data_IF_282980583919
#
_entry.id   IF_282980583919
#
_cell.length_a   1.000
_cell.length_b   1.000
_cell.length_c   1.000
_cell.angle_alpha   90.00
_cell.angle_beta   90.00
_cell.angle_gamma   90.00
#
_symmetry.space_group_name_H-M   'P 1'
#
loop_
_entity.id
_entity.type
_entity.pdbx_description
1 polymer ?
#
# COMPACT_ATOMS: atom_id res chain seq x y z
N UNK A 1 -9.97 -1.72 -16.00
CA UNK A 1 -9.49 -2.11 -14.58
C UNK A 1 -8.15 -2.15 -14.53
N UNK A 2 -8.07 -1.54 -12.95
CA UNK A 2 -6.64 -1.83 -12.51
C UNK A 2 -5.78 -2.91 -12.33
N UNK A 3 -4.69 -3.01 -12.77
CA UNK A 3 -3.80 -3.87 -13.12
C UNK A 3 -3.04 -4.78 -11.31
N UNK A 4 -3.33 -3.84 -10.38
CA UNK A 4 -2.64 -3.83 -9.31
C UNK A 4 -4.20 -3.92 -8.66
N UNK A 5 -3.67 -4.32 -6.81
CA UNK A 5 -4.36 -3.95 -5.71
C UNK A 5 -3.48 -2.92 -4.81
N UNK A 6 -4.28 -2.70 -3.56
CA UNK A 6 -3.65 -2.26 -2.04
C UNK A 6 -2.70 -3.25 -1.82
N UNK A 7 -2.72 -4.55 -1.86
CA UNK A 7 -1.86 -5.57 -1.43
C UNK A 7 -0.34 -5.69 -2.04
N UNK A 8 -0.63 -5.26 -3.76
CA UNK A 8 0.61 -5.25 -4.54
C UNK A 8 1.33 -4.10 -3.44
N UNK A 9 0.71 -2.46 -3.95
CA UNK A 9 1.19 -1.65 -3.15
C UNK A 9 1.99 -1.75 -1.68
N UNK A 10 1.13 -2.19 -0.84
CA UNK A 10 1.81 -2.28 0.17
C UNK A 10 3.04 -3.51 0.29
N UNK A 11 3.24 -4.54 -0.38
CA UNK A 11 4.65 -5.04 -0.72
C UNK A 11 5.07 -4.64 -1.25
N UNK A 12 5.29 -3.52 -2.54
CA UNK A 12 6.39 -2.32 -2.73
C UNK A 12 6.75 -2.10 -1.98
N UNK A 13 6.21 -1.07 -1.01
CA UNK A 13 6.42 -0.17 -0.15
C UNK A 13 7.56 -0.98 1.21
N UNK A 14 6.90 -2.04 1.45
CA UNK A 14 7.99 -2.99 2.48
C UNK A 14 9.16 -3.47 1.62
N UNK A 15 9.45 -3.10 0.51
CA UNK A 15 10.59 -3.39 -0.22
C UNK A 15 12.13 -2.09 0.13
N UNK A 16 10.90 -0.82 -0.03
CA UNK A 16 11.51 -0.06 0.61
C UNK A 16 11.30 0.32 1.93
N UNK A 17 11.33 -0.13 3.09
CA UNK A 17 11.19 -0.36 4.18
C UNK A 17 9.97 0.18 5.06
N UNK A 18 9.09 0.62 4.56
CA UNK A 18 7.72 1.28 4.63
C UNK A 18 6.46 -0.30 5.18
N UNK A 19 6.22 0.22 6.35
CA UNK A 19 5.29 -0.85 6.91
C UNK A 19 4.06 -0.13 6.67
N UNK A 20 3.40 -0.18 5.42
CA UNK A 20 1.83 0.69 5.02
C UNK A 20 0.92 -0.60 4.59
N UNK A 21 0.13 -1.01 6.15
CA UNK A 21 -0.93 -2.36 5.77
C UNK A 21 -2.02 -2.09 4.83
N UNK A 22 -2.13 -2.88 4.20
CA UNK A 22 -3.25 -3.39 3.23
C UNK A 22 -4.46 -4.51 3.99
N UNK A 23 -5.58 -3.84 4.16
CA UNK A 23 -7.04 -4.69 4.84
C UNK A 23 -8.22 -4.82 4.28
N UNK A 24 -8.88 -5.93 4.61
CA UNK A 24 -10.45 -5.41 4.31
C UNK A 24 -11.56 -4.53 5.01
N UNK A 25 -11.80 -4.04 5.33
CA UNK A 25 -12.68 -3.48 5.97
C UNK A 25 -13.64 -4.50 6.73
N UNK A 26 -14.50 -4.12 8.17
CA UNK A 26 -15.08 -5.20 8.73
C UNK A 26 -16.39 -5.48 8.31
N UNK A 27 -17.04 -6.21 8.79
CA UNK A 27 -18.57 -6.67 8.49
C UNK A 27 -19.27 -5.68 7.68
N UNK A 28 -20.11 -5.99 6.57
CA UNK A 28 -20.78 -4.82 5.79
C UNK A 28 -20.19 -4.09 5.01
N UNK A 29 -18.94 -4.10 4.67
CA UNK A 29 -17.92 -2.90 3.99
C UNK A 29 -16.99 -3.77 3.36
N UNK A 30 -17.15 -5.46 3.34
CA UNK A 30 -15.94 -6.00 2.76
C UNK A 30 -14.81 -6.64 1.43
N UNK A 31 -15.52 -5.92 0.92
CA UNK A 31 -15.45 -5.71 -0.65
C UNK A 31 -14.35 -4.30 -0.76
N UNK A 32 -14.34 -3.12 0.14
CA UNK A 32 -13.18 -2.40 0.45
C UNK A 32 -12.20 -2.59 1.23
N UNK A 33 -10.92 -2.67 0.15
CA UNK A 33 -9.56 -2.63 0.56
C UNK A 33 -9.41 -1.32 0.78
N UNK A 34 -8.24 -1.02 2.45
CA UNK A 34 -8.19 0.18 2.76
C UNK A 34 -6.08 0.10 2.93
N UNK A 35 -5.38 1.46 2.54
CA UNK A 35 -4.03 1.12 3.24
C UNK A 35 -4.39 2.11 4.10
N UNK A 36 -3.46 1.66 5.92
CA UNK A 36 -3.72 2.72 6.57
C UNK A 36 -2.21 2.78 7.51
N UNK A 37 -2.00 4.68 7.11
CA UNK A 37 -0.53 4.66 7.84
C UNK A 37 -0.92 5.51 8.90
N UNK A 38 0.10 5.02 10.07
CA UNK A 38 -0.41 5.35 11.27
C UNK A 38 0.91 6.72 11.55
N UNK A 39 0.74 8.09 11.50
CA UNK A 39 1.51 8.70 12.06
C UNK A 39 1.46 9.51 13.35
N UNK A 40 3.17 9.11 13.91
CA UNK A 40 3.54 9.28 15.30
C UNK A 40 4.51 10.25 15.79
N UNK A 41 4.90 10.41 16.53
CA UNK A 41 6.09 11.58 17.14
C UNK A 41 7.54 10.91 16.10
N UNK A 42 7.67 11.77 15.78
CA UNK A 42 9.46 11.40 14.82
C UNK A 42 8.86 11.16 13.94
N UNK A 43 7.45 10.91 13.05
CA UNK A 43 7.24 11.34 11.59
C UNK A 43 7.54 12.45 11.20
N UNK A 44 8.49 12.73 10.70
CA UNK A 44 8.39 14.35 10.28
C UNK A 44 7.96 14.73 8.89
N UNK A 45 7.95 15.70 8.24
CA UNK A 45 7.60 16.47 6.91
C UNK A 45 8.56 15.38 6.23
N UNK A 46 9.36 15.77 6.15
CA UNK A 46 10.54 15.01 5.17
C UNK A 46 10.39 13.59 4.82
N UNK A 47 9.54 12.71 6.46
CA UNK A 47 9.35 11.43 6.16
C UNK A 47 8.13 11.33 5.41
N UNK A 48 7.30 12.16 5.54
CA UNK A 48 6.24 12.22 4.97
C UNK A 48 6.47 12.37 3.39
N UNK A 49 7.12 12.98 2.78
CA UNK A 49 7.61 13.48 1.51
C UNK A 49 8.25 12.45 0.84
N UNK A 50 8.79 11.64 1.69
CA UNK A 50 9.76 10.52 1.19
C UNK A 50 8.48 9.06 1.02
N UNK A 51 7.73 9.20 1.85
CA UNK A 51 6.54 8.52 1.77
C UNK A 51 5.84 8.79 0.05
N UNK A 52 5.27 9.75 0.48
CA UNK A 52 4.79 9.40 -1.25
C UNK A 52 5.37 9.70 -2.33
N UNK A 53 6.69 9.91 -2.07
CA UNK A 53 7.78 9.62 -3.30
C UNK A 53 7.55 8.41 -3.59
N UNK A 54 8.03 7.59 -2.84
CA UNK A 54 7.36 6.35 -3.14
C UNK A 54 5.99 5.57 -3.14
N UNK A 55 5.28 6.25 -2.83
CA UNK A 55 3.96 5.41 -3.06
C UNK A 55 3.85 5.87 -5.28
N UNK A 56 4.41 7.30 -5.33
CA UNK A 56 4.03 7.81 -6.73
C UNK A 56 4.96 7.11 -7.42
N UNK A 57 6.29 6.41 -6.65
CA UNK A 57 6.86 5.64 -7.86
C UNK A 57 6.57 4.54 -8.43
N UNK A 58 5.76 3.65 -7.31
CA UNK A 58 5.29 2.70 -7.48
C UNK A 58 3.84 2.67 -8.35
N UNK A 59 3.46 3.79 -8.13
CA UNK A 59 2.06 3.88 -8.95
C UNK A 59 2.49 3.97 -10.95
N UNK A 60 3.54 4.49 -11.12
CA UNK A 60 3.67 5.03 -12.25
C UNK A 60 4.58 3.78 -12.65
N UNK A 61 4.83 2.67 -11.54
CA UNK A 61 5.77 1.66 -12.13
C UNK A 61 3.99 0.96 -12.37
N UNK A 62 2.96 0.41 -11.38
CA UNK A 62 2.31 -0.19 -11.85
C UNK A 62 1.78 -0.23 -13.17
N UNK A 63 1.15 1.41 -13.70
CA UNK A 63 0.85 2.11 -14.62
C UNK A 63 1.60 1.28 -15.93
N UNK A 64 2.97 1.43 -15.67
CA UNK A 64 3.87 0.48 -17.10
C UNK A 64 3.82 -0.91 -17.32
N UNK A 65 3.20 -1.74 -16.60
CA UNK A 65 2.73 -3.42 -16.00
C UNK A 65 1.34 -3.42 -16.85
N UNK A 66 1.07 -3.66 -17.89
CA UNK A 66 -0.86 -4.11 -18.40
C UNK A 66 -0.44 -5.82 -18.33
N UNK A 67 0.23 -6.49 -17.78
CA UNK A 67 0.37 -7.69 -17.57
C UNK A 67 0.03 -8.40 -16.24
N UNK A 68 0.45 -7.43 -15.42
CA UNK A 68 0.16 -7.26 -13.79
C UNK A 68 -1.28 -8.54 -13.30
N UNK A 69 -1.10 -9.05 -12.75
CA UNK A 69 -2.09 -9.34 -11.85
C UNK A 69 -2.24 -9.53 -10.32
N UNK A 70 -3.73 -8.45 -10.28
CA UNK A 70 -3.60 -8.08 -8.37
C UNK A 70 -3.22 -9.06 -7.99
N UNK A 71 -3.00 -8.83 -6.79
CA UNK A 71 -2.97 -9.71 -5.40
C UNK A 71 -4.49 -9.68 -4.93
N UNK A 72 -4.96 -10.43 -4.48
CA UNK A 72 -6.62 -10.86 -3.71
C UNK A 72 -6.29 -10.44 -2.00
N UNK A 73 -4.98 -10.86 -1.58
CA UNK A 73 -4.92 -11.13 -0.24
C UNK A 73 -3.73 -10.44 0.44
N UNK A 74 -3.44 -10.32 1.35
CA UNK A 74 -2.30 -9.16 2.25
C UNK A 74 -1.02 -10.14 2.76
N UNK A 75 -0.34 -9.97 3.12
CA UNK A 75 0.45 -10.88 4.41
C UNK A 75 -0.26 -10.12 5.51
N UNK A 76 -0.91 -11.08 7.05
CA UNK A 76 -0.78 -10.82 7.71
C UNK A 76 0.16 -9.86 8.97
N UNK A 77 -0.58 -8.90 8.98
CA UNK A 77 -0.25 -7.84 10.87
C UNK A 77 -0.20 -8.51 11.83
N UNK A 78 0.59 -8.72 12.63
CA UNK A 78 0.21 -9.39 13.99
C UNK A 78 0.31 -8.29 14.63
N UNK A 79 -0.66 -6.91 14.88
CA UNK A 79 -0.63 -6.49 16.06
C UNK A 79 -0.06 -6.67 17.65
#
# INVERSE_FOLDING_TARGET
>A
SAHWSLYDLADRLRDRGWQVPAYRMPANREDLVVQRVVVRNGFTCDLADLLVRDIRRHLDWFASQPGLRPKTEGAQFHH
#
